data_IF_236714208949
#
_entry.id   IF_236714208949
#
_cell.length_a   1.000
_cell.length_b   1.000
_cell.length_c   1.000
_cell.angle_alpha   90.00
_cell.angle_beta   90.00
_cell.angle_gamma   90.00
#
_symmetry.space_group_name_H-M   'P 1'
#
loop_
_entity.id
_entity.type
_entity.pdbx_description
1 polymer ?
#
# COMPACT_ATOMS: atom_id res chain seq x y z
N UNK A 1 8.04 28.27 -17.37
CA UNK A 1 7.18 29.89 -17.74
C UNK A 1 7.27 30.22 -19.35
N UNK A 2 8.21 30.13 -20.14
CA UNK A 2 8.28 30.10 -21.42
C UNK A 2 7.12 29.35 -22.17
N UNK A 3 7.02 27.81 -21.58
CA UNK A 3 6.16 26.98 -21.96
C UNK A 3 4.17 27.41 -21.51
N UNK A 4 4.81 27.87 -20.28
CA UNK A 4 3.07 28.89 -20.01
C UNK A 4 2.85 29.57 -20.82
N UNK A 5 3.37 30.31 -21.50
CA UNK A 5 3.54 31.95 -22.41
C UNK A 5 2.88 31.48 -23.93
N UNK A 6 3.35 30.08 -24.19
CA UNK A 6 2.63 29.14 -25.50
C UNK A 6 1.41 28.81 -25.09
N UNK A 7 1.28 28.31 -23.75
CA UNK A 7 -0.10 27.36 -23.51
C UNK A 7 -1.20 28.79 -23.40
N UNK A 8 -0.97 29.60 -23.49
CA UNK A 8 -1.81 30.74 -23.52
C UNK A 8 -2.33 31.19 -24.69
N UNK A 9 -2.34 30.76 -25.78
CA UNK A 9 -2.49 30.56 -27.04
C UNK A 9 -1.47 31.73 -27.44
N UNK A 10 -0.54 32.53 -27.08
CA UNK A 10 0.12 33.52 -28.18
C UNK A 10 1.43 32.62 -28.46
N UNK A 11 1.26 33.06 -29.75
CA UNK A 11 2.38 32.65 -30.56
C UNK A 11 3.55 33.46 -29.99
N UNK A 12 5.03 32.83 -29.98
CA UNK A 12 6.01 33.10 -28.76
C UNK A 12 6.59 33.85 -29.91
N UNK A 13 6.97 35.13 -29.10
CA UNK A 13 7.86 36.10 -29.81
C UNK A 13 9.08 35.75 -30.19
N UNK A 14 9.86 35.28 -29.00
CA UNK A 14 10.84 35.05 -29.21
C UNK A 14 11.36 33.36 -29.24
N UNK A 15 12.13 32.40 -29.84
CA UNK A 15 12.89 31.25 -29.27
C UNK A 15 12.90 31.05 -27.92
N UNK A 16 13.07 29.77 -27.73
CA UNK A 16 13.32 29.19 -26.36
C UNK A 16 15.00 29.70 -25.90
N UNK A 17 15.26 29.61 -26.95
CA UNK A 17 17.14 30.08 -26.45
C UNK A 17 17.17 31.59 -26.05
N UNK A 18 16.65 32.26 -26.79
CA UNK A 18 16.41 33.74 -26.59
C UNK A 18 16.01 34.16 -25.34
N UNK A 19 14.82 33.60 -25.41
CA UNK A 19 14.23 33.82 -23.49
C UNK A 19 15.36 33.47 -22.52
N UNK A 20 16.18 32.39 -22.53
CA UNK A 20 16.62 31.81 -21.57
C UNK A 20 18.55 32.38 -21.45
N UNK A 21 18.51 32.60 -22.91
CA UNK A 21 20.11 33.88 -22.94
C UNK A 21 19.69 35.40 -21.87
N UNK A 22 18.10 35.67 -22.06
CA UNK A 22 17.83 37.05 -21.42
C UNK A 22 17.48 36.79 -20.25
N UNK A 23 17.13 35.89 -20.15
CA UNK A 23 17.12 35.66 -18.61
C UNK A 23 18.01 35.16 -17.25
N UNK A 24 18.77 34.94 -18.45
CA UNK A 24 20.22 34.46 -17.29
C UNK A 24 21.01 36.28 -17.38
N UNK A 25 20.97 36.57 -18.56
CA UNK A 25 21.88 38.10 -18.84
C UNK A 25 20.55 39.23 -17.49
N UNK A 26 19.50 38.99 -17.12
CA UNK A 26 19.02 40.11 -16.52
C UNK A 26 18.89 39.10 -15.14
N UNK A 27 20.20 37.95 -14.76
CA UNK A 27 20.48 37.54 -13.54
C UNK A 27 18.60 36.89 -12.71
N UNK A 28 17.65 36.68 -13.92
CA UNK A 28 16.70 36.11 -13.08
C UNK A 28 16.57 34.80 -13.10
N UNK A 29 16.16 34.49 -11.76
CA UNK A 29 16.22 32.85 -11.04
C UNK A 29 14.96 32.63 -10.96
N UNK A 30 14.16 31.53 -11.28
CA UNK A 30 12.81 31.10 -10.85
C UNK A 30 13.09 31.21 -8.95
N UNK A 31 12.39 31.81 -8.67
CA UNK A 31 12.41 31.64 -6.81
C UNK A 31 11.62 30.32 -7.08
N UNK A 32 12.47 28.84 -6.36
CA UNK A 32 11.54 27.64 -6.18
C UNK A 32 10.96 28.19 -4.90
N UNK A 33 9.85 28.14 -4.62
CA UNK A 33 9.64 28.03 -3.30
C UNK A 33 9.76 27.15 -2.35
N UNK A 34 10.27 27.66 -1.10
CA UNK A 34 10.92 26.81 -0.37
C UNK A 34 10.05 25.45 -0.24
N UNK A 35 10.60 24.10 -0.37
CA UNK A 35 9.50 23.08 -0.74
C UNK A 35 8.55 23.26 0.92
N UNK A 36 7.41 23.20 1.08
CA UNK A 36 6.57 23.20 2.24
C UNK A 36 7.25 23.44 3.38
N UNK A 37 7.26 24.52 4.06
CA UNK A 37 8.24 24.91 4.77
C UNK A 37 7.13 24.32 6.16
N UNK A 38 7.58 23.70 7.12
CA UNK A 38 6.69 23.29 7.99
C UNK A 38 6.26 24.76 8.92
N UNK A 39 5.09 24.87 9.38
CA UNK A 39 4.69 26.02 10.06
C UNK A 39 5.56 25.79 11.37
N UNK A 40 6.13 24.72 12.20
CA UNK A 40 6.78 24.74 13.37
C UNK A 40 8.48 25.56 12.91
N UNK A 41 9.11 24.76 11.70
CA UNK A 41 9.63 25.13 11.48
C UNK A 41 10.33 27.05 10.93
N UNK A 42 9.19 27.88 10.61
CA UNK A 42 9.37 28.79 10.33
C UNK A 42 8.70 29.73 11.47
N UNK A 43 8.03 29.03 12.25
CA UNK A 43 7.90 30.03 13.65
C UNK A 43 9.08 29.91 14.74
N UNK A 44 9.74 28.73 14.41
CA UNK A 44 10.88 28.59 15.06
C UNK A 44 11.92 29.56 15.22
N UNK A 45 12.34 29.37 13.38
CA UNK A 45 12.96 30.46 12.86
C UNK A 45 12.95 32.08 12.84
N UNK A 46 11.11 32.93 12.78
CA UNK A 46 11.58 33.70 13.05
C UNK A 46 10.75 34.38 14.08
N UNK A 47 10.52 33.47 15.28
CA UNK A 47 10.65 33.90 16.81
C UNK A 47 11.41 34.72 17.23
N UNK A 48 11.45 35.64 18.42
CA UNK A 48 11.68 35.58 19.26
C UNK A 48 12.21 34.97 20.16
N UNK A 49 13.54 35.47 20.71
CA UNK A 49 14.07 34.54 21.64
C UNK A 49 13.42 33.42 22.91
N UNK A 50 12.77 34.54 23.84
CA UNK A 50 11.00 33.55 24.36
C UNK A 50 10.60 32.43 24.01
N UNK A 51 10.01 32.98 22.27
CA UNK A 51 9.00 31.90 21.79
C UNK A 51 10.27 30.41 21.07
N UNK A 52 11.51 31.08 20.97
CA UNK A 52 12.33 29.73 21.09
C UNK A 52 12.75 28.95 21.58
N UNK A 53 12.99 29.85 22.95
CA UNK A 53 13.47 28.92 24.33
C UNK A 53 11.93 27.78 24.72
N UNK A 54 10.71 28.28 24.03
CA UNK A 54 9.10 27.31 24.61
C UNK A 54 9.70 26.25 23.43
N UNK A 55 9.43 26.48 22.44
CA UNK A 55 9.74 25.43 20.93
C UNK A 55 10.78 24.52 21.03
N UNK A 56 11.72 24.80 21.49
CA UNK A 56 13.03 24.07 21.71
C UNK A 56 13.01 22.68 21.62
N UNK A 57 12.01 21.98 22.76
CA UNK A 57 11.65 20.82 23.11
C UNK A 57 11.14 20.13 21.71
N UNK A 58 9.92 21.17 21.20
CA UNK A 58 9.35 20.21 20.06
C UNK A 58 9.96 20.36 18.84
N UNK A 59 10.93 21.37 18.47
CA UNK A 59 11.64 21.67 17.85
C UNK A 59 12.26 20.60 17.32
N UNK A 60 13.42 20.22 18.24
CA UNK A 60 14.59 19.09 18.13
C UNK A 60 13.84 17.75 18.12
N UNK A 61 12.07 17.47 18.58
CA UNK A 61 11.84 16.40 18.38
C UNK A 61 11.08 16.16 16.91
N UNK A 62 10.80 17.39 15.89
CA UNK A 62 10.65 17.43 14.76
C UNK A 62 11.85 17.30 14.06
N UNK A 63 12.85 17.87 14.45
CA UNK A 63 14.02 17.45 13.59
C UNK A 63 14.56 16.00 13.50
N UNK A 64 14.30 15.47 14.51
CA UNK A 64 15.03 14.30 14.85
C UNK A 64 14.03 13.48 14.01
N UNK A 65 12.87 13.47 13.69
CA UNK A 65 11.51 12.76 13.43
C UNK A 65 11.77 12.77 12.12
N UNK A 66 12.03 14.45 11.26
CA UNK A 66 12.15 14.77 10.23
C UNK A 66 13.64 13.32 9.52
N UNK A 67 14.51 13.69 10.50
CA UNK A 67 15.77 12.97 10.33
C UNK A 67 15.96 11.49 9.90
N UNK A 68 15.02 10.97 10.43
CA UNK A 68 14.51 9.94 10.80
C UNK A 68 13.75 9.17 9.45
N UNK A 69 12.62 10.16 8.84
CA UNK A 69 12.01 9.80 7.84
C UNK A 69 12.92 9.64 6.33
N UNK A 70 13.72 10.97 6.23
CA UNK A 70 14.74 11.24 5.27
C UNK A 70 15.55 10.37 5.54
N UNK A 71 16.06 9.68 6.96
CA UNK A 71 17.26 8.16 6.44
C UNK A 71 16.87 6.71 6.40
N UNK A 72 15.19 6.57 6.99
CA UNK A 72 14.45 5.41 6.15
C UNK A 72 14.28 5.64 4.63
N UNK A 73 13.65 6.55 4.11
CA UNK A 73 13.55 6.48 2.50
C UNK A 73 14.93 6.49 1.40
N UNK A 74 16.05 7.16 2.45
CA UNK A 74 17.34 6.66 1.54
C UNK A 74 17.85 5.28 1.56
N UNK A 75 17.36 4.89 2.73
CA UNK A 75 17.77 3.30 2.76
C UNK A 75 17.08 2.61 2.08
N UNK A 76 15.77 2.57 2.24
CA UNK A 76 14.42 2.10 1.34
C UNK A 76 14.94 2.38 -0.18
N UNK A 77 15.52 3.52 -0.66
CA UNK A 77 16.00 3.52 -1.95
C UNK A 77 17.46 2.84 -1.97
N UNK A 78 18.21 2.84 -1.59
CA UNK A 78 19.75 1.79 -1.74
C UNK A 78 18.99 0.31 -1.80
N UNK A 79 18.40 -0.19 -0.54
CA UNK A 79 18.08 -1.29 -1.00
C UNK A 79 17.33 -1.71 -1.62
N UNK A 80 16.63 -1.02 -2.58
CA UNK A 80 15.63 -0.98 -3.98
C UNK A 80 16.87 -1.29 -5.08
N UNK A 81 17.58 -0.31 -5.43
CA UNK A 81 18.72 0.08 -6.35
C UNK A 81 19.68 -1.59 -6.44
N UNK A 82 19.34 -1.86 -4.60
CA UNK A 82 20.83 -3.47 -5.17
C UNK A 82 19.86 -4.84 -5.18
N UNK A 83 18.40 -4.30 -5.29
CA UNK A 83 17.88 -5.71 -5.63
C UNK A 83 16.41 -5.44 -6.33
N UNK A 84 16.24 -4.75 -7.47
CA UNK A 84 15.26 -4.39 -8.25
C UNK A 84 14.18 -5.45 -8.37
N UNK A 85 14.96 -6.67 -8.95
CA UNK A 85 13.72 -7.73 -8.79
C UNK A 85 12.98 -8.21 -7.56
N UNK A 86 13.49 -8.08 -6.20
CA UNK A 86 13.06 -8.40 -5.14
C UNK A 86 12.15 -6.71 -4.84
N UNK A 87 12.30 -6.41 -4.39
CA UNK A 87 11.96 -4.77 -3.87
C UNK A 87 11.81 -3.74 -4.87
N UNK A 88 10.18 -3.35 -4.86
CA UNK A 88 9.88 -1.91 -5.73
C UNK A 88 10.07 -0.81 -4.43
N UNK A 89 10.39 0.13 -4.45
CA UNK A 89 10.08 1.29 -3.62
C UNK A 89 9.47 2.31 -3.80
N UNK A 90 8.48 2.44 -3.80
CA UNK A 90 7.35 3.47 -4.14
C UNK A 90 7.34 4.71 -2.87
N UNK A 91 7.67 5.53 -3.21
CA UNK A 91 7.53 6.87 -2.07
C UNK A 91 6.47 7.61 -3.06
N UNK A 92 5.02 7.82 -1.70
CA UNK A 92 4.06 8.53 -1.79
C UNK A 92 4.57 9.76 -1.30
N UNK A 93 4.09 10.98 -1.99
CA UNK A 93 4.36 12.48 -1.21
C UNK A 93 2.90 12.46 -0.71
N UNK A 94 2.10 12.01 0.51
CA UNK A 94 1.11 12.39 0.70
C UNK A 94 0.77 13.36 1.16
N UNK A 95 1.40 14.44 1.25
CA UNK A 95 1.12 16.10 1.85
C UNK A 95 0.01 16.47 0.93
N UNK A 96 -0.67 16.21 -0.26
CA UNK A 96 -1.71 16.72 -0.57
C UNK A 96 -3.28 16.26 -0.23
N UNK A 97 -3.38 15.24 0.71
CA UNK A 97 -4.69 14.71 1.03
C UNK A 97 -4.29 14.85 2.93
N UNK A 98 -3.88 15.76 3.22
CA UNK A 98 -4.25 16.29 4.67
C UNK A 98 -4.32 17.92 4.69
N UNK A 99 -6.10 18.04 4.15
CA UNK A 99 -6.92 19.28 4.20
C UNK A 99 -8.21 18.14 4.91
N UNK A 100 -7.73 17.45 5.80
CA UNK A 100 -8.73 16.82 6.61
C UNK A 100 -8.56 17.59 8.07
N UNK A 101 -9.40 18.52 8.12
CA UNK A 101 -9.95 19.11 9.36
C UNK A 101 -8.97 18.83 10.86
N UNK A 102 -8.32 20.10 11.19
CA UNK A 102 -8.03 19.34 12.78
C UNK A 102 -9.05 19.28 13.87
N UNK A 103 -10.74 19.36 12.96
CA UNK A 103 -11.70 18.92 14.19
C UNK A 103 -11.84 17.44 14.62
N UNK A 104 -10.87 16.97 14.10
CA UNK A 104 -10.95 15.07 15.01
C UNK A 104 -10.23 15.30 16.01
N UNK A 105 -10.53 15.50 17.15
CA UNK A 105 -9.95 15.21 18.05
C UNK A 105 -10.45 13.71 18.75
N UNK A 106 -9.62 12.55 18.43
CA UNK A 106 -9.59 11.37 18.39
C UNK A 106 -9.42 12.06 20.45
N UNK A 107 -10.29 11.89 20.96
CA UNK A 107 -10.31 11.26 22.66
C UNK A 107 -9.98 9.57 22.44
N UNK A 108 -9.39 8.66 21.85
CA UNK A 108 -9.57 7.35 22.34
C UNK A 108 -9.65 6.98 24.20
N UNK A 109 -11.00 7.26 24.23
CA UNK A 109 -11.56 6.74 25.32
C UNK A 109 -12.39 5.74 25.47
N UNK A 110 -11.31 4.40 24.99
CA UNK A 110 -12.09 2.93 24.71
C UNK A 110 -11.94 2.58 26.01
N UNK A 111 -13.19 3.03 26.61
CA UNK A 111 -13.95 2.27 27.80
C UNK A 111 -15.45 3.07 27.92
N UNK A 112 -16.26 2.39 26.45
CA UNK A 112 -18.11 2.80 27.34
C UNK A 112 -18.23 1.33 27.32
N UNK A 113 -18.30 1.36 28.31
CA UNK A 113 -19.55 0.34 29.03
C UNK A 113 -20.80 0.99 29.18
N UNK A 114 -21.85 -0.46 28.73
CA UNK A 114 -22.94 0.12 28.73
C UNK A 114 -23.58 1.25 29.83
N UNK A 115 -24.20 2.38 28.93
CA UNK A 115 -25.35 3.10 29.06
C UNK A 115 -26.99 2.73 28.35
N UNK A 116 -27.41 2.49 28.89
CA UNK A 116 -28.65 2.10 28.53
C UNK A 116 -29.87 3.34 29.15
N UNK A 117 -29.97 4.46 27.45
CA UNK A 117 -30.76 5.14 28.11
C UNK A 117 -31.54 5.09 26.46
N UNK A 118 -32.81 4.88 26.36
CA UNK A 118 -34.41 5.64 26.81
C UNK A 118 -34.21 6.82 26.33
N UNK A 119 -34.73 7.30 25.12
CA UNK A 119 -34.52 8.58 24.46
C UNK A 119 -36.18 8.23 24.85
N UNK A 120 -36.79 9.75 25.75
CA UNK A 120 -38.35 9.87 25.62
C UNK A 120 -39.10 10.62 24.92
N UNK A 121 -37.53 11.14 24.07
CA UNK A 121 -38.91 12.35 23.06
C UNK A 121 -38.23 12.11 21.59
N UNK A 122 -38.10 10.70 21.24
CA UNK A 122 -38.63 10.41 19.83
C UNK A 122 -39.98 10.45 19.41
N UNK A 123 -40.81 11.74 19.27
CA UNK A 123 -41.77 11.77 18.82
C UNK A 123 -41.68 11.68 17.16
N UNK A 124 -42.28 10.45 16.97
CA UNK A 124 -42.21 10.25 15.69
C UNK A 124 -44.12 10.56 15.21
N UNK A 125 -43.55 11.30 13.91
CA UNK A 125 -44.87 11.74 13.83
C UNK A 125 -45.39 10.60 12.90
N UNK A 126 -46.62 10.41 13.52
CA UNK A 126 -47.97 9.11 12.70
C UNK A 126 -48.63 9.94 11.94
N UNK A 127 -48.03 9.10 11.08
CA UNK A 127 -48.86 9.41 9.52
C UNK A 127 -50.09 8.60 10.13
N UNK A 128 -51.19 8.95 10.04
CA UNK A 128 -52.67 7.90 10.42
C UNK A 128 -52.96 7.91 8.63
N UNK A 129 -52.78 6.54 8.23
CA UNK A 129 -53.34 6.02 7.17
C UNK A 129 -54.51 4.75 7.35
N UNK A 130 -55.90 5.21 7.40
CA UNK A 130 -56.94 4.36 7.93
C UNK A 130 -56.80 3.10 6.70
N UNK A 131 -57.60 2.13 7.25
CA UNK A 131 -58.06 1.20 7.16
C UNK A 131 -58.40 -0.01 5.79
N UNK A 132 -58.22 -0.54 5.71
CA UNK A 132 -59.42 -1.57 5.47
C UNK A 132 -59.57 -2.95 5.81
N UNK A 133 -60.70 -3.11 6.67
CA UNK A 133 -60.93 -4.63 7.31
C UNK A 133 -61.23 -5.51 5.73
N UNK A 134 -60.62 -6.93 6.29
CA UNK A 134 -61.78 -7.74 6.86
C UNK A 134 -61.12 -9.15 6.41
N UNK A 135 -62.05 -10.12 7.24
CA UNK A 135 -62.15 -11.38 7.39
C UNK A 135 -60.98 -12.84 8.13
N UNK A 136 -61.92 -12.82 9.34
CA UNK A 136 -61.27 -14.25 9.89
C UNK A 136 -61.09 -15.73 9.18
N UNK A 137 -60.48 -16.10 9.97
CA UNK A 137 -60.40 -17.26 10.06
C UNK A 137 -59.44 -18.51 10.91
N UNK A 138 -60.31 -18.91 12.34
CA UNK A 138 -59.70 -19.85 13.07
C UNK A 138 -58.79 -21.17 12.72
N UNK A 139 -57.57 -20.90 13.10
CA UNK A 139 -56.91 -23.09 13.30
C UNK A 139 -55.64 -22.88 14.08
N UNK A 140 -56.04 -22.96 15.49
CA UNK A 140 -55.11 -23.47 16.25
C UNK A 140 -54.73 -24.74 16.13
N UNK A 141 -53.48 -24.63 15.26
CA UNK A 141 -52.62 -25.62 15.21
C UNK A 141 -51.66 -25.77 16.06
N UNK A 142 -51.23 -27.06 16.88
CA UNK A 142 -50.30 -27.39 17.95
C UNK A 142 -48.92 -27.22 17.06
N UNK A 143 -48.47 -26.50 17.19
CA UNK A 143 -46.98 -26.72 16.12
C UNK A 143 -45.54 -26.49 17.37
N UNK A 144 -45.35 -27.93 17.58
CA UNK A 144 -43.69 -27.99 18.62
C UNK A 144 -43.11 -27.51 17.88
N UNK A 145 -41.50 -26.67 18.91
CA UNK A 145 -40.73 -25.83 18.15
C UNK A 145 -39.81 -27.39 18.31
N UNK A 146 -39.51 -27.63 16.78
CA UNK A 146 -38.50 -28.06 16.36
C UNK A 146 -37.04 -27.61 16.55
N UNK A 147 -36.19 -27.90 17.65
CA UNK A 147 -35.17 -27.18 17.94
C UNK A 147 -34.01 -27.86 17.39
N UNK A 148 -34.53 -27.87 15.89
CA UNK A 148 -33.20 -27.70 15.33
C UNK A 148 -32.12 -26.66 14.48
N UNK A 149 -31.02 -26.43 15.52
CA UNK A 149 -30.35 -25.16 15.81
C UNK A 149 -29.89 -25.59 14.50
N UNK A 150 -30.32 -24.71 13.21
CA UNK A 150 -29.77 -25.00 12.16
C UNK A 150 -28.07 -24.56 12.35
N UNK A 151 -27.95 -25.34 11.59
CA UNK A 151 -25.75 -24.78 11.61
C UNK A 151 -25.51 -24.06 10.55
N UNK A 152 -25.48 -22.72 11.48
CA UNK A 152 -25.09 -21.32 10.26
C UNK A 152 -23.99 -21.79 9.12
N UNK A 153 -24.44 -22.01 8.13
CA UNK A 153 -23.35 -22.18 7.15
C UNK A 153 -22.56 -21.28 7.02
N UNK A 154 -21.06 -21.48 7.56
CA UNK A 154 -20.27 -20.97 7.31
C UNK A 154 -20.46 -20.24 5.71
N UNK A 155 -20.90 -19.22 5.26
CA UNK A 155 -20.60 -18.86 4.20
C UNK A 155 -19.26 -18.26 3.86
N UNK A 156 -18.93 -19.35 2.95
CA UNK A 156 -17.52 -19.26 2.31
C UNK A 156 -17.34 -18.14 1.26
N UNK A 157 -16.88 -16.79 1.72
CA UNK A 157 -17.60 -15.12 0.97
C UNK A 157 -16.47 -15.30 -0.37
N UNK A 158 -15.34 -16.46 -0.76
CA UNK A 158 -15.21 -16.53 -1.73
C UNK A 158 -15.97 -17.13 -2.91
N UNK A 159 -16.98 -17.71 -2.34
CA UNK A 159 -17.55 -18.81 -3.20
C UNK A 159 -18.51 -17.95 -3.63
N UNK A 160 -18.75 -16.96 -3.34
CA UNK A 160 -20.09 -15.97 -3.43
C UNK A 160 -19.85 -15.13 -4.65
N UNK A 161 -20.57 -15.32 -6.07
CA UNK A 161 -20.65 -15.12 -7.64
C UNK A 161 -19.46 -14.00 -7.73
N UNK A 162 -20.51 -12.49 -6.45
CA UNK A 162 -19.86 -10.94 -6.55
C UNK A 162 -18.61 -11.10 -5.82
N UNK A 163 -17.98 -12.32 -5.27
CA UNK A 163 -16.82 -12.08 -4.97
C UNK A 163 -15.85 -12.74 -6.19
N UNK A 164 -16.08 -12.99 -6.47
CA UNK A 164 -15.72 -14.20 -7.67
C UNK A 164 -15.07 -13.11 -8.55
N UNK A 165 -16.00 -12.89 -9.40
CA UNK A 165 -16.61 -11.32 -10.21
C UNK A 165 -15.48 -9.81 -9.67
N UNK A 166 -15.41 -9.84 -8.58
CA UNK A 166 -14.96 -8.82 -8.21
C UNK A 166 -13.34 -9.27 -8.61
N UNK A 167 -13.23 -10.22 -7.74
CA UNK A 167 -11.68 -10.80 -8.34
C UNK A 167 -10.87 -10.96 -9.43
N UNK A 168 -11.50 -11.46 -10.03
CA UNK A 168 -11.71 -11.62 -11.91
C UNK A 168 -11.40 -10.37 -12.59
N UNK A 169 -12.25 -9.16 -12.50
CA UNK A 169 -12.18 -7.83 -12.34
C UNK A 169 -10.77 -6.75 -12.15
N UNK A 170 -10.68 -7.34 -10.79
CA UNK A 170 -9.43 -6.65 -10.81
C UNK A 170 -8.11 -7.16 -10.81
N UNK A 171 -8.10 -8.64 -11.13
CA UNK A 171 -6.65 -9.15 -11.58
C UNK A 171 -6.95 -9.50 -12.91
N UNK A 172 -7.59 -8.24 -13.80
CA UNK A 172 -8.03 -8.43 -15.49
C UNK A 172 -7.98 -9.83 -16.16
N UNK A 173 -8.39 -10.98 -14.82
CA UNK A 173 -8.95 -12.46 -15.86
C UNK A 173 -10.05 -12.05 -16.47
N UNK A 174 -10.54 -13.09 -17.46
CA UNK A 174 -11.87 -12.96 -17.94
C UNK A 174 -13.15 -13.22 -16.64
N UNK A 175 -14.32 -12.83 -17.25
CA UNK A 175 -15.38 -12.90 -16.51
C UNK A 175 -16.87 -12.82 -16.81
N UNK A 176 -17.56 -13.26 -16.83
CA UNK A 176 -18.97 -12.85 -17.06
C UNK A 176 -19.73 -12.02 -16.65
N UNK A 177 -20.24 -10.82 -17.20
CA UNK A 177 -21.04 -10.35 -15.69
C UNK A 177 -22.36 -10.85 -15.57
N UNK A 178 -23.70 -10.59 -14.87
CA UNK A 178 -24.87 -10.80 -14.65
C UNK A 178 -26.05 -10.44 -15.95
N UNK A 179 -25.19 -10.05 -16.80
CA UNK A 179 -26.30 -9.73 -18.08
C UNK A 179 -25.33 -10.56 -18.53
N UNK A 180 -24.91 -11.75 -18.58
CA UNK A 180 -24.22 -13.28 -19.62
C UNK A 180 -23.75 -12.66 -20.19
N UNK A 181 -22.92 -11.35 -20.28
CA UNK A 181 -21.64 -10.45 -21.22
C UNK A 181 -20.11 -11.14 -20.52
N UNK A 182 -19.54 -11.64 -21.95
CA UNK A 182 -18.41 -12.43 -21.57
C UNK A 182 -17.13 -10.85 -21.46
N UNK A 183 -16.26 -10.60 -20.52
CA UNK A 183 -15.20 -9.29 -20.71
C UNK A 183 -14.00 -10.24 -21.06
N UNK A 184 -13.45 -10.26 -21.61
CA UNK A 184 -12.10 -11.11 -22.38
C UNK A 184 -11.21 -10.66 -21.15
N UNK A 185 -9.70 -11.70 -21.07
CA UNK A 185 -8.46 -11.05 -20.65
C UNK A 185 -7.98 -9.87 -20.93
N UNK A 186 -7.52 -9.05 -19.89
CA UNK A 186 -7.16 -7.78 -20.12
C UNK A 186 -5.82 -7.57 -20.28
N UNK A 187 -5.14 -7.72 -21.46
CA UNK A 187 -3.38 -7.44 -21.44
C UNK A 187 -3.37 -6.14 -21.72
N UNK A 188 -1.71 -6.27 -21.35
CA UNK A 188 -1.01 -4.85 -21.71
C UNK A 188 -0.90 -4.91 -23.12
N UNK A 189 -1.49 -3.59 -23.86
CA UNK A 189 -1.35 -3.76 -24.86
C UNK A 189 0.16 -2.94 -25.15
N UNK A 190 1.17 -3.73 -26.06
CA UNK A 190 1.93 -3.24 -27.07
C UNK A 190 2.16 -1.64 -26.47
N UNK A 191 2.69 -1.27 -26.23
CA UNK A 191 3.15 0.40 -26.29
C UNK A 191 3.08 1.12 -27.67
N UNK A 192 2.31 0.66 -28.11
CA UNK A 192 2.34 1.71 -29.65
C UNK A 192 2.30 2.86 -29.67
N UNK A 193 2.90 3.86 -29.18
CA UNK A 193 3.00 5.13 -29.61
C UNK A 193 4.31 5.81 -30.39
N UNK A 194 3.52 6.51 -31.38
CA UNK A 194 4.38 7.44 -32.23
C UNK A 194 5.23 8.47 -31.47
N UNK A 195 6.13 8.51 -30.68
CA UNK A 195 6.61 9.20 -30.15
C UNK A 195 8.11 9.56 -30.81
N UNK A 196 8.02 11.12 -30.34
CA UNK A 196 8.91 11.68 -31.40
C UNK A 196 10.33 11.18 -30.83
N UNK A 197 10.53 11.05 -30.02
CA UNK A 197 11.82 10.62 -28.93
C UNK A 197 11.93 9.01 -29.62
N UNK A 198 11.48 8.24 -29.87
CA UNK A 198 11.77 6.71 -30.18
C UNK A 198 11.81 6.09 -28.81
N UNK A 199 10.87 6.41 -28.29
CA UNK A 199 10.97 5.58 -26.44
C UNK A 199 10.75 4.13 -26.98
N UNK A 200 10.41 3.67 -27.66
CA UNK A 200 10.15 2.34 -28.32
C UNK A 200 11.68 1.86 -28.55
N UNK A 201 12.36 2.28 -28.89
CA UNK A 201 14.04 1.66 -29.17
C UNK A 201 15.07 1.80 -28.42
N UNK A 202 14.68 2.63 -27.27
CA UNK A 202 15.17 2.47 -26.69
C UNK A 202 15.32 1.13 -25.41
N UNK A 203 13.65 1.11 -25.01
CA UNK A 203 13.35 0.24 -23.96
C UNK A 203 13.61 -1.41 -24.84
N UNK A 204 14.09 -2.07 -25.71
CA UNK A 204 14.14 -3.20 -26.09
C UNK A 204 16.18 -3.27 -26.02
N UNK A 205 17.20 -2.60 -26.19
CA UNK A 205 18.69 -2.19 -26.07
C UNK A 205 18.74 -2.81 -24.55
N UNK A 206 17.88 -2.69 -23.91
CA UNK A 206 18.72 -3.29 -22.67
C UNK A 206 18.09 -4.55 -22.11
N UNK A 207 16.89 -5.15 -22.09
CA UNK A 207 16.15 -6.34 -21.80
C UNK A 207 17.22 -7.06 -22.49
N UNK A 208 17.87 -7.35 -23.74
CA UNK A 208 18.65 -8.33 -24.82
C UNK A 208 20.03 -8.33 -24.00
N UNK A 209 20.51 -6.81 -23.39
CA UNK A 209 22.01 -6.91 -22.81
C UNK A 209 21.69 -8.09 -21.67
N UNK A 210 21.11 -7.60 -20.43
CA UNK A 210 20.79 -8.62 -19.62
C UNK A 210 20.45 -10.20 -20.11
N UNK A 211 19.81 -10.34 -21.06
CA UNK A 211 20.05 -12.08 -21.36
C UNK A 211 21.51 -12.61 -21.75
N UNK A 212 22.06 -11.76 -22.28
CA UNK A 212 23.73 -12.36 -22.86
C UNK A 212 24.46 -12.64 -21.82
N UNK A 213 24.33 -11.42 -20.54
CA UNK A 213 25.53 -12.14 -19.77
C UNK A 213 24.94 -13.21 -18.66
N UNK A 214 24.19 -14.02 -18.33
CA UNK A 214 24.21 -15.20 -17.63
C UNK A 214 24.89 -16.67 -18.31
N UNK A 215 24.75 -16.73 -19.90
CA UNK A 215 25.20 -18.00 -19.89
C UNK A 215 27.00 -18.10 -20.08
N UNK A 216 27.52 -17.12 -19.55
CA UNK A 216 29.26 -16.64 -19.24
C UNK A 216 29.58 -18.12 -17.85
N UNK A 217 28.41 -17.56 -16.60
CA UNK A 217 28.72 -17.72 -15.76
C UNK A 217 28.63 -19.36 -14.72
N UNK A 218 28.06 -20.26 -15.57
CA UNK A 218 28.15 -22.09 -15.60
C UNK A 218 29.51 -23.22 -15.67
N UNK A 219 30.24 -22.21 -15.55
CA UNK A 219 31.56 -23.10 -15.37
C UNK A 219 32.33 -23.09 -13.89
N UNK A 220 31.92 -22.36 -12.78
CA UNK A 220 32.21 -22.55 -11.54
C UNK A 220 30.66 -23.73 -10.64
N UNK A 221 29.91 -23.64 -11.18
CA UNK A 221 29.03 -24.42 -10.44
C UNK A 221 29.45 -26.05 -10.56
N UNK A 222 30.09 -26.67 -11.31
CA UNK A 222 31.05 -28.12 -11.19
C UNK A 222 31.76 -28.41 -10.03
N UNK A 223 32.53 -27.61 -9.73
CA UNK A 223 33.26 -27.54 -8.40
C UNK A 223 33.14 -27.80 -6.77
N UNK A 224 31.41 -26.60 -6.86
CA UNK A 224 30.78 -26.94 -5.51
C UNK A 224 30.40 -28.26 -5.18
N UNK A 225 29.74 -28.75 -6.38
CA UNK A 225 29.05 -30.22 -5.81
C UNK A 225 30.49 -31.56 -5.31
N UNK A 226 31.61 -31.04 -5.82
CA UNK A 226 32.55 -32.16 -5.05
C UNK A 226 33.05 -32.05 -4.19
N UNK A 227 32.80 -31.25 -3.34
CA UNK A 227 33.02 -30.78 -1.76
C UNK A 227 32.13 -31.34 -1.15
N UNK A 228 30.59 -30.92 -1.01
CA UNK A 228 29.46 -31.71 -0.89
C UNK A 228 29.67 -33.32 -0.36
N UNK A 229 30.32 -33.81 -1.24
CA UNK A 229 30.00 -35.69 -1.04
C UNK A 229 31.90 -35.41 0.02
N UNK A 230 32.59 -34.92 0.46
CA UNK A 230 33.59 -34.81 1.46
C UNK A 230 32.78 -34.88 2.73
N UNK A 231 31.81 -33.68 2.62
CA UNK A 231 31.74 -33.32 4.08
C UNK A 231 30.48 -34.83 4.70
N UNK A 232 30.33 -35.61 4.05
CA UNK A 232 29.11 -36.41 4.17
C UNK A 232 29.56 -37.69 4.54
N UNK A 233 30.95 -37.81 4.30
CA UNK A 233 31.84 -39.27 4.79
C UNK A 233 32.44 -39.05 6.00
N UNK A 234 32.64 -38.31 6.71
CA UNK A 234 32.82 -37.76 8.57
C UNK A 234 32.00 -38.05 9.13
N UNK A 235 31.50 -38.91 9.45
CA UNK A 235 30.45 -38.90 11.01
C UNK A 235 29.79 -40.11 11.40
N UNK A 236 30.88 -41.26 11.38
CA UNK A 236 30.26 -42.56 11.66
C UNK A 236 31.61 -42.92 12.83
N UNK A 237 31.11 -42.75 14.63
CA UNK A 237 31.58 -42.99 15.18
C UNK A 237 31.67 -41.91 17.12
N UNK A 238 30.21 -41.99 17.18
CA UNK A 238 30.59 -41.94 18.73
C UNK A 238 29.44 -41.95 19.49
N UNK A 239 29.20 -43.77 19.82
CA UNK A 239 28.45 -44.24 21.14
C UNK A 239 28.51 -43.62 22.40
N UNK A 240 27.52 -42.80 22.58
CA UNK A 240 26.94 -43.00 23.90
C UNK A 240 25.55 -42.77 24.49
N UNK A 241 25.50 -43.65 25.14
CA UNK A 241 24.04 -43.73 25.64
C UNK A 241 23.17 -42.60 26.80
N UNK A 242 22.75 -41.80 26.55
CA UNK A 242 21.74 -41.07 27.80
C UNK A 242 20.38 -41.14 27.04
N UNK A 243 18.86 -41.59 28.40
CA UNK A 243 17.52 -41.46 28.11
C UNK A 243 17.06 -40.61 28.03
N UNK A 244 16.24 -39.91 28.15
CA UNK A 244 14.61 -39.58 28.28
C UNK A 244 13.89 -38.56 27.45
N UNK A 245 12.72 -39.69 27.28
CA UNK A 245 11.91 -39.03 26.41
C UNK A 245 11.27 -37.80 26.54
N UNK A 246 11.09 -37.42 25.13
CA UNK A 246 10.63 -36.11 24.71
C UNK A 246 9.36 -36.33 23.23
N UNK A 247 8.18 -36.74 23.44
CA UNK A 247 7.03 -36.32 22.72
C UNK A 247 6.97 -34.88 22.28
N UNK A 248 7.82 -34.47 21.08
CA UNK A 248 7.72 -33.92 19.66
C UNK A 248 6.62 -33.95 18.46
N UNK A 249 5.59 -33.39 17.95
CA UNK A 249 5.16 -33.45 17.42
C UNK A 249 5.66 -33.20 15.34
N UNK A 250 6.10 -34.24 15.13
CA UNK A 250 6.74 -33.83 13.66
C UNK A 250 5.54 -33.29 12.76
N UNK A 251 5.89 -31.70 12.77
CA UNK A 251 5.75 -30.92 12.08
C UNK A 251 5.81 -31.25 10.33
N UNK A 252 5.21 -31.71 9.35
CA UNK A 252 5.48 -32.01 8.24
C UNK A 252 6.16 -30.30 7.78
N UNK A 253 7.18 -30.15 7.35
CA UNK A 253 7.51 -28.63 6.64
C UNK A 253 6.90 -28.94 5.62
N UNK A 254 5.93 -28.03 5.37
CA UNK A 254 4.75 -27.55 3.34
C UNK A 254 6.33 -26.22 3.00
N UNK A 255 6.12 -27.08 1.79
CA UNK A 255 7.46 -26.28 1.06
C UNK A 255 6.35 -24.47 1.09
N UNK A 256 6.76 -23.48 1.41
CA UNK A 256 6.51 -22.40 1.16
C UNK A 256 6.76 -21.11 -0.01
N UNK A 257 5.83 -21.18 -0.33
CA UNK A 257 5.62 -20.49 -1.44
C UNK A 257 6.17 -19.13 -1.16
N UNK A 258 6.94 -18.27 -1.43
CA UNK A 258 7.66 -16.92 -0.83
C UNK A 258 6.77 -15.79 -0.77
N UNK A 259 6.36 -15.77 0.80
CA UNK A 259 5.49 -14.61 0.80
C UNK A 259 5.83 -13.17 0.92
N UNK A 260 5.48 -12.58 -0.22
CA UNK A 260 5.61 -11.51 -0.62
C UNK A 260 5.59 -10.46 0.78
N UNK A 261 6.49 -10.07 2.10
CA UNK A 261 6.57 -9.41 3.11
C UNK A 261 6.08 -8.34 2.78
N UNK A 262 5.23 -7.92 2.85
CA UNK A 262 4.77 -6.21 2.61
C UNK A 262 4.96 -5.32 4.19
N UNK A 263 6.26 -4.97 4.27
CA UNK A 263 6.41 -4.69 5.41
C UNK A 263 6.04 -3.31 5.38
N UNK A 264 5.17 -3.12 6.21
CA UNK A 264 4.25 -2.10 6.36
C UNK A 264 4.59 -1.77 7.84
N UNK A 265 6.14 -0.43 8.06
CA UNK A 265 6.53 -0.33 9.12
C UNK A 265 5.08 0.43 10.26
N UNK A 266 4.30 -0.05 10.61
CA UNK A 266 3.52 0.53 12.04
C UNK A 266 4.22 1.38 13.02
N UNK A 267 4.01 2.40 12.82
CA UNK A 267 4.37 3.14 14.05
C UNK A 267 3.62 3.11 15.51
N UNK A 268 4.86 2.41 16.22
CA UNK A 268 4.28 1.79 17.86
C UNK A 268 4.75 3.17 18.20
N UNK A 269 3.74 3.33 18.99
CA UNK A 269 3.61 4.94 20.13
C UNK A 269 4.55 4.28 21.42
N UNK A 270 5.70 5.32 21.37
CA UNK A 270 6.05 5.49 22.96
C UNK A 270 5.41 6.23 24.03
N UNK A 271 4.59 5.96 24.47
CA UNK A 271 3.93 6.09 25.56
C UNK A 271 5.31 6.45 26.77
#
# INVERSE_FOLDING_TARGET
>A
MYYFYVQEGRQPQCSYHTYRRVFKSLNLSFHHPKKDQCSLCSSYKEGSTETKAKLEDSFAAHIAERDSVRKKKKDAKESSQENPAVIASAVFDLQQSRKISDSFSLHSNLNYFDDADTDPDFSCPSDDTSASSDSDKDALENVQPSTSKGKKKLSNPSERIRAKMKTARNTGKEYIDRKNKLHLTKFVKPFIHTCRFKCNDKWFEEEEETLSHDEDNSEDDAEYLQEEERYTSGSENSSSSDLLSNHNEVKMDTFGIPSFQILLYGLHEVT
#
